data_IF_746469145059
#
_entry.id   IF_746469145059
#
_cell.length_a   1.000
_cell.length_b   1.000
_cell.length_c   1.000
_cell.angle_alpha   90.00
_cell.angle_beta   90.00
_cell.angle_gamma   90.00
#
_symmetry.space_group_name_H-M   'P 1'
#
loop_
_entity.id
_entity.type
_entity.pdbx_description
1 polymer ?
#
# COMPACT_ATOMS: atom_id res chain seq x y z
N UNK A 1 -58.60 15.00 23.23
CA UNK A 1 -57.35 14.61 22.91
C UNK A 1 -56.52 14.05 22.24
N UNK A 2 -56.64 13.55 20.72
CA UNK A 2 -56.43 13.66 19.74
C UNK A 2 -55.36 14.34 18.66
N UNK A 3 -55.68 15.73 19.01
CA UNK A 3 -55.01 16.99 18.26
C UNK A 3 -53.89 17.39 19.00
N UNK A 4 -53.73 16.90 20.14
CA UNK A 4 -52.44 17.09 20.68
C UNK A 4 -50.90 16.56 20.91
N UNK A 5 -51.30 15.17 20.58
CA UNK A 5 -51.01 14.06 20.80
C UNK A 5 -49.69 14.16 18.48
N UNK A 6 -50.64 14.67 17.82
CA UNK A 6 -50.42 14.58 16.20
C UNK A 6 -49.07 15.96 16.59
N UNK A 7 -49.06 16.95 17.07
CA UNK A 7 -48.49 17.73 17.13
C UNK A 7 -46.87 17.70 17.58
N UNK A 8 -46.98 16.94 19.07
CA UNK A 8 -45.76 16.60 19.14
C UNK A 8 -45.19 15.69 18.73
N UNK A 9 -45.41 15.07 17.56
CA UNK A 9 -44.99 13.66 16.95
C UNK A 9 -44.04 13.97 15.71
N UNK A 10 -44.61 15.40 14.85
CA UNK A 10 -44.52 16.06 14.07
C UNK A 10 -42.56 16.79 14.41
N UNK A 11 -43.14 17.42 15.74
CA UNK A 11 -41.59 18.38 16.47
C UNK A 11 -40.61 18.00 16.74
N UNK A 12 -40.76 16.20 17.04
CA UNK A 12 -40.03 15.13 17.21
C UNK A 12 -39.29 14.45 15.99
N UNK A 13 -40.12 14.57 14.84
CA UNK A 13 -39.50 13.73 13.46
C UNK A 13 -38.97 15.04 12.83
N UNK A 14 -39.17 16.36 13.08
CA UNK A 14 -38.07 17.29 12.45
C UNK A 14 -36.88 17.64 13.10
N UNK A 15 -37.00 17.29 14.47
CA UNK A 15 -35.86 17.50 15.07
C UNK A 15 -34.36 16.12 14.70
N UNK A 16 -35.10 15.17 14.67
CA UNK A 16 -34.29 13.98 14.50
C UNK A 16 -33.80 13.96 13.10
N UNK A 17 -34.20 15.03 12.47
CA UNK A 17 -33.85 15.26 10.52
C UNK A 17 -32.63 16.40 10.78
N UNK A 18 -32.17 16.76 11.87
CA UNK A 18 -30.60 17.99 11.66
C UNK A 18 -29.88 17.75 12.48
N UNK A 19 -29.85 16.16 13.15
CA UNK A 19 -28.51 16.29 13.67
C UNK A 19 -27.71 15.25 12.79
N UNK A 20 -27.45 15.50 11.57
CA UNK A 20 -25.95 15.44 11.19
C UNK A 20 -25.24 16.40 11.92
N UNK A 21 -23.90 16.01 12.56
CA UNK A 21 -22.62 17.18 13.14
C UNK A 21 -22.57 18.11 11.67
N UNK A 22 -22.85 19.39 12.20
CA UNK A 22 -22.44 20.59 11.07
C UNK A 22 -20.83 20.82 11.61
N UNK A 23 -20.31 20.28 10.61
CA UNK A 23 -19.00 20.45 10.57
C UNK A 23 -18.22 22.37 10.84
N UNK A 24 -18.01 22.80 11.54
CA UNK A 24 -17.70 24.20 11.33
C UNK A 24 -16.87 24.16 10.41
N UNK A 25 -16.98 25.12 9.51
CA UNK A 25 -16.44 25.06 8.02
C UNK A 25 -14.63 25.06 8.32
N UNK A 26 -14.45 24.01 7.43
CA UNK A 26 -12.85 24.05 7.63
C UNK A 26 -11.96 24.76 7.09
N UNK A 27 -10.49 24.98 7.79
CA UNK A 27 -9.73 26.25 7.35
C UNK A 27 -8.99 26.09 5.98
N UNK A 28 -8.73 24.50 5.71
CA UNK A 28 -8.18 24.62 4.55
C UNK A 28 -9.13 23.08 4.23
N UNK A 29 -8.61 22.60 2.99
CA UNK A 29 -8.69 21.53 2.44
C UNK A 29 -8.08 20.37 2.46
N UNK A 30 -7.75 19.10 2.13
CA UNK A 30 -7.11 18.17 1.60
C UNK A 30 -7.51 17.52 0.39
N UNK A 31 -7.27 17.77 -0.76
CA UNK A 31 -7.01 16.45 -2.01
C UNK A 31 -6.95 15.24 -1.67
N UNK A 32 -7.90 14.24 -1.94
CA UNK A 32 -7.12 12.69 -1.96
C UNK A 32 -7.54 12.27 -2.81
N UNK A 33 -6.49 11.52 -3.99
CA UNK A 33 -6.94 10.63 -5.06
C UNK A 33 -6.19 9.46 -5.41
N UNK A 34 -7.28 8.64 -5.49
CA UNK A 34 -6.93 7.15 -5.48
C UNK A 34 -7.56 6.52 -6.85
N UNK A 35 -7.34 5.45 -7.39
CA UNK A 35 -8.23 4.40 -8.00
C UNK A 35 -9.53 4.11 -7.12
N UNK A 36 -10.57 3.64 -7.89
CA UNK A 36 -11.41 3.25 -7.89
C UNK A 36 -11.47 2.13 -7.05
N UNK A 37 -12.72 1.73 -6.54
CA UNK A 37 -12.97 0.15 -5.44
C UNK A 37 -12.12 -0.86 -6.72
N UNK A 38 -12.35 -1.05 -7.62
CA UNK A 38 -12.14 -2.39 -8.78
C UNK A 38 -10.43 -2.08 -8.97
N UNK A 39 -9.96 -0.70 -9.09
CA UNK A 39 -8.53 -0.96 -9.33
C UNK A 39 -7.63 -0.72 -7.76
N UNK A 40 -7.51 -0.08 -6.96
CA UNK A 40 -7.73 0.22 -5.73
C UNK A 40 -8.34 0.14 -4.19
N UNK A 41 -8.98 -0.93 -3.55
CA UNK A 41 -10.14 -0.61 -2.52
C UNK A 41 -9.28 0.00 -1.58
N UNK A 42 -8.23 -1.09 -0.87
CA UNK A 42 -7.65 0.03 0.41
C UNK A 42 -6.96 0.88 0.16
N UNK A 43 -6.75 1.75 -1.13
CA UNK A 43 -6.21 3.23 -0.80
C UNK A 43 -7.64 4.03 -0.48
N UNK A 44 -8.64 3.83 -1.45
CA UNK A 44 -9.83 4.31 -1.42
C UNK A 44 -10.68 4.46 0.40
N UNK A 45 -10.54 2.98 1.18
CA UNK A 45 -10.82 2.98 2.07
C UNK A 45 -9.70 3.59 3.26
N UNK A 46 -8.45 4.19 3.01
CA UNK A 46 -7.94 5.35 3.50
C UNK A 46 -8.26 6.46 3.21
N UNK A 47 -9.12 7.06 1.89
CA UNK A 47 -9.44 7.87 1.80
C UNK A 47 -11.16 7.96 2.60
N UNK A 48 -11.73 7.26 2.58
CA UNK A 48 -12.98 7.54 3.15
C UNK A 48 -12.60 7.36 5.01
N UNK A 49 -11.25 6.26 5.59
CA UNK A 49 -10.68 7.06 7.01
C UNK A 49 -10.63 8.32 7.07
N UNK A 50 -9.88 8.86 6.69
CA UNK A 50 -9.92 10.35 6.34
C UNK A 50 -11.21 11.33 6.45
N UNK A 51 -12.31 11.03 5.67
CA UNK A 51 -13.17 11.25 5.41
C UNK A 51 -14.62 11.47 6.74
N UNK A 52 -14.08 10.24 7.39
CA UNK A 52 -14.68 9.80 8.91
C UNK A 52 -14.40 10.85 9.81
N UNK A 53 -12.75 10.81 9.74
CA UNK A 53 -12.38 11.81 11.06
C UNK A 53 -12.53 13.12 10.74
N UNK A 54 -12.46 13.38 9.29
CA UNK A 54 -11.86 15.13 9.00
C UNK A 54 -12.77 15.21 8.35
N UNK A 55 -14.81 14.93 7.90
CA UNK A 55 -15.76 15.40 7.28
C UNK A 55 -15.18 15.28 5.80
N UNK A 56 -16.37 14.98 5.12
CA UNK A 56 -16.11 15.60 3.65
C UNK A 56 -16.08 17.09 3.03
N UNK A 57 -15.75 17.71 2.69
CA UNK A 57 -15.80 18.97 2.09
C UNK A 57 -17.14 19.80 1.53
N UNK A 58 -17.71 18.41 0.77
CA UNK A 58 -19.33 18.71 0.18
C UNK A 58 -20.45 19.21 1.64
N UNK A 59 -19.64 18.75 3.00
CA UNK A 59 -20.77 18.55 4.02
C UNK A 59 -19.50 19.85 5.42
N UNK A 60 -18.84 20.56 4.14
CA UNK A 60 -18.38 21.62 5.20
C UNK A 60 -16.92 21.18 6.07
N UNK A 61 -16.55 19.83 5.83
CA UNK A 61 -15.34 18.87 5.97
C UNK A 61 -14.06 19.58 5.47
N UNK A 62 -13.34 18.96 5.78
CA UNK A 62 -11.56 19.22 5.22
C UNK A 62 -10.79 17.97 3.95
N UNK A 63 -11.62 17.03 3.98
CA UNK A 63 -11.20 16.18 2.90
C UNK A 63 -12.41 15.76 1.42
N UNK A 64 -11.61 16.46 0.50
CA UNK A 64 -12.20 16.08 -0.64
C UNK A 64 -11.56 15.07 -1.58
N UNK A 65 -12.21 13.47 -1.86
CA UNK A 65 -11.86 12.74 -2.31
C UNK A 65 -12.15 12.58 -3.63
N UNK A 66 -11.20 11.97 -4.69
CA UNK A 66 -11.62 11.83 -6.50
C UNK A 66 -10.91 10.21 -6.43
N UNK A 67 -11.63 10.22 -7.00
CA UNK A 67 -11.45 8.67 -7.78
C UNK A 67 -11.01 8.65 -9.37
N UNK A 68 -9.21 8.30 -9.47
CA UNK A 68 -9.62 8.37 -11.41
C UNK A 68 -9.76 7.28 -12.13
N UNK A 69 -9.74 7.15 -13.40
CA UNK A 69 -10.69 6.51 -14.23
C UNK A 69 -10.00 5.00 -14.04
N UNK A 70 -10.54 3.75 -14.36
CA UNK A 70 -10.13 2.39 -14.24
C UNK A 70 -9.37 2.37 -15.30
N UNK A 71 -9.64 2.81 -16.82
CA UNK A 71 -8.37 3.18 -17.87
C UNK A 71 -7.72 4.43 -17.82
N UNK A 72 -6.86 4.38 -16.78
CA UNK A 72 -6.28 6.11 -17.10
C UNK A 72 -4.84 5.77 -17.91
N UNK A 73 -4.85 4.76 -18.25
CA UNK A 73 -3.62 4.80 -19.69
C UNK A 73 -4.08 5.76 -20.88
N UNK A 74 -4.96 5.41 -21.15
CA UNK A 74 -6.03 5.81 -22.05
C UNK A 74 -6.86 6.94 -21.52
N UNK A 75 -6.81 7.54 -20.65
CA UNK A 75 -7.48 8.36 -20.49
C UNK A 75 -6.68 9.38 -19.51
N UNK A 76 -5.66 9.21 -19.42
CA UNK A 76 -4.54 10.22 -19.22
C UNK A 76 -4.74 12.09 -18.57
N UNK A 77 -5.32 12.46 -19.71
CA UNK A 77 -5.90 13.78 -19.96
C UNK A 77 -6.61 14.03 -18.47
N UNK A 78 -8.16 12.93 -18.78
CA UNK A 78 -8.66 13.17 -17.76
C UNK A 78 -8.16 13.12 -16.46
N UNK A 79 -7.52 12.29 -16.03
CA UNK A 79 -6.77 12.02 -15.00
C UNK A 79 -6.22 13.28 -14.71
N UNK A 80 -5.10 14.04 -15.85
CA UNK A 80 -4.76 14.94 -14.96
C UNK A 80 -5.46 16.34 -14.96
N UNK A 81 -6.53 16.21 -15.57
CA UNK A 81 -7.59 17.95 -15.27
C UNK A 81 -8.07 17.43 -14.03
N UNK A 82 -8.55 16.21 -13.52
CA UNK A 82 -9.30 16.25 -12.10
C UNK A 82 -8.00 16.81 -11.21
N UNK A 83 -7.12 16.10 -10.97
CA UNK A 83 -5.90 16.07 -10.31
C UNK A 83 -5.75 18.10 -9.98
N UNK A 84 -5.58 18.48 -11.43
CA UNK A 84 -5.37 20.13 -11.64
C UNK A 84 -6.45 20.40 -11.19
N UNK A 85 -7.82 20.18 -11.55
CA UNK A 85 -9.38 20.70 -10.86
C UNK A 85 -9.44 21.35 -9.28
N UNK A 86 -8.47 20.17 -8.72
CA UNK A 86 -8.18 20.52 -7.23
C UNK A 86 -7.37 21.73 -6.69
N UNK A 87 -6.77 22.46 -7.45
CA UNK A 87 -6.31 23.99 -6.92
C UNK A 87 -7.46 24.79 -7.44
N UNK A 88 -8.48 24.79 -8.18
CA UNK A 88 -9.58 25.36 -8.48
C UNK A 88 -9.98 26.15 -7.12
N UNK A 89 -10.00 25.30 -6.02
CA UNK A 89 -10.39 25.45 -4.32
C UNK A 89 -9.49 26.29 -3.39
N UNK A 90 -9.96 27.51 -3.53
CA UNK A 90 -9.06 28.44 -2.87
C UNK A 90 -9.16 27.89 -1.24
N UNK A 91 -9.24 26.97 -0.51
CA UNK A 91 -9.18 26.55 0.26
C UNK A 91 -8.28 25.24 0.71
N UNK A 92 -7.86 24.95 -1.01
CA UNK A 92 -6.56 23.67 -1.07
C UNK A 92 -5.33 24.31 -0.11
N UNK A 93 -5.14 23.06 0.41
CA UNK A 93 -3.11 23.05 0.75
C UNK A 93 -2.80 21.82 0.76
N UNK A 94 -3.37 20.90 0.40
CA UNK A 94 -2.97 19.46 0.22
C UNK A 94 -3.21 18.96 -0.69
N UNK A 95 -2.68 18.10 -1.78
CA UNK A 95 -2.79 17.22 -2.79
C UNK A 95 -2.06 15.82 -2.81
N UNK A 96 -2.79 14.73 -2.05
CA UNK A 96 -2.45 13.28 -1.93
C UNK A 96 -2.69 12.68 -3.24
N UNK A 97 -1.95 11.92 -4.17
CA UNK A 97 -2.08 11.11 -5.23
C UNK A 97 -1.99 9.78 -4.88
N UNK A 98 -2.60 8.28 -4.50
CA UNK A 98 -1.71 7.28 -4.10
C UNK A 98 -2.15 6.40 -5.18
N UNK A 99 -1.21 5.50 -5.72
CA UNK A 99 -0.75 5.08 -6.60
C UNK A 99 -0.81 6.31 -7.56
N UNK A 100 0.15 6.77 -7.67
CA UNK A 100 0.58 8.04 -8.31
C UNK A 100 0.80 7.32 -9.78
N UNK A 101 -0.25 7.32 -10.44
CA UNK A 101 -0.07 6.76 -11.55
C UNK A 101 0.43 7.30 -12.86
N UNK A 102 0.72 7.10 -14.06
CA UNK A 102 1.52 7.88 -15.30
C UNK A 102 0.49 9.08 -15.30
N UNK A 103 1.02 10.80 -15.80
CA UNK A 103 0.62 11.79 -15.67
C UNK A 103 0.23 12.48 -14.14
N UNK A 104 0.81 11.74 -13.12
CA UNK A 104 0.64 12.77 -11.75
C UNK A 104 2.12 13.35 -11.65
N UNK A 105 3.05 13.06 -12.79
CA UNK A 105 3.89 14.36 -12.19
C UNK A 105 3.42 15.50 -13.12
N UNK A 106 2.77 15.46 -14.24
CA UNK A 106 2.77 16.61 -14.83
C UNK A 106 1.64 17.30 -14.11
N UNK A 107 0.20 16.55 -13.50
CA UNK A 107 -0.38 17.16 -13.40
C UNK A 107 -0.05 17.91 -11.91
N UNK A 108 1.01 17.14 -10.82
CA UNK A 108 1.84 18.10 -9.82
C UNK A 108 2.29 19.40 -10.51
N UNK A 109 3.12 19.42 -11.52
CA UNK A 109 3.68 20.84 -13.13
C UNK A 109 2.67 21.92 -12.74
N UNK A 110 1.12 21.31 -13.22
CA UNK A 110 0.39 22.38 -13.53
C UNK A 110 -0.58 23.10 -12.45
N UNK A 111 -0.23 21.76 -11.39
CA UNK A 111 -0.88 22.81 -9.57
C UNK A 111 0.28 23.63 -9.18
N UNK A 112 1.53 22.71 -9.25
CA UNK A 112 2.01 23.76 -8.61
C UNK A 112 2.68 25.45 -9.69
N UNK A 113 2.32 25.16 -10.89
CA UNK A 113 2.61 26.41 -11.78
C UNK A 113 1.32 27.66 -11.11
N UNK A 114 -0.03 26.93 -11.14
CA UNK A 114 -1.38 27.86 -10.77
C UNK A 114 -0.98 27.74 -8.99
N UNK A 115 -0.65 27.22 -8.01
CA UNK A 115 -0.56 27.49 -6.65
C UNK A 115 0.59 26.77 -6.19
N UNK A 116 1.12 27.60 -6.01
CA UNK A 116 2.43 27.14 -5.38
C UNK A 116 2.61 26.68 -4.12
N UNK A 117 1.64 26.83 -3.21
CA UNK A 117 1.31 26.86 -1.89
C UNK A 117 0.74 25.47 -1.52
N UNK A 118 0.51 24.86 -2.54
CA UNK A 118 -0.29 23.38 -2.21
C UNK A 118 0.76 22.41 -2.37
N UNK A 119 0.92 21.88 -1.12
CA UNK A 119 1.52 20.63 -0.95
C UNK A 119 1.01 19.33 -1.61
N UNK A 120 2.03 18.59 -3.06
CA UNK A 120 2.36 17.83 -3.48
C UNK A 120 3.01 16.22 -3.46
N UNK A 121 1.68 15.42 -2.84
CA UNK A 121 2.69 14.14 -2.37
C UNK A 121 2.13 13.25 -3.08
N UNK A 122 3.05 12.06 -3.21
CA UNK A 122 2.58 11.05 -4.30
C UNK A 122 2.80 9.66 -3.38
N UNK A 123 2.23 8.42 -3.24
CA UNK A 123 2.00 7.35 -2.81
C UNK A 123 2.21 6.58 -3.92
N UNK A 124 2.95 5.51 -3.27
CA UNK A 124 3.59 4.58 -4.74
C UNK A 124 3.53 5.00 -5.79
N UNK A 125 4.50 6.23 -6.25
CA UNK A 125 4.97 6.45 -7.70
C UNK A 125 4.65 5.41 -8.81
N UNK A 126 4.08 5.64 -9.90
CA UNK A 126 4.61 4.70 -11.35
C UNK A 126 5.28 4.79 -12.18
N UNK A 127 5.45 5.80 -11.79
CA UNK A 127 6.78 7.14 -13.09
C UNK A 127 7.97 6.63 -12.23
N UNK A 128 9.19 7.17 -12.94
CA UNK A 128 10.76 6.78 -12.70
C UNK A 128 10.90 7.84 -11.21
N UNK A 129 11.75 7.43 -10.56
CA UNK A 129 11.91 8.45 -9.37
C UNK A 129 12.03 9.64 -9.56
N UNK A 130 13.61 9.51 -10.19
CA UNK A 130 13.39 10.98 -10.66
C UNK A 130 12.69 12.21 -11.43
N UNK A 131 11.59 11.27 -11.98
CA UNK A 131 10.87 12.02 -12.65
C UNK A 131 9.60 12.66 -12.06
N UNK A 132 8.96 11.72 -11.26
CA UNK A 132 7.99 12.52 -9.89
C UNK A 132 8.81 13.53 -8.63
N UNK A 133 9.83 13.08 -8.42
CA UNK A 133 10.70 13.68 -7.78
C UNK A 133 10.60 15.38 -7.60
N UNK A 134 10.62 15.62 -9.29
CA UNK A 134 10.67 16.96 -10.14
C UNK A 134 9.52 17.86 -9.95
N UNK A 135 8.56 17.14 -9.39
CA UNK A 135 6.96 18.03 -8.99
C UNK A 135 6.63 18.04 -7.72
N UNK A 136 6.54 16.68 -7.05
CA UNK A 136 5.94 16.20 -5.66
C UNK A 136 6.58 16.94 -4.40
N UNK A 137 6.31 17.39 -3.81
CA UNK A 137 7.10 18.23 -2.56
C UNK A 137 7.29 16.86 -2.03
N UNK A 138 6.78 15.68 -1.76
CA UNK A 138 7.03 14.15 -1.22
C UNK A 138 6.50 13.04 -2.17
N UNK A 139 6.99 11.68 -2.25
CA UNK A 139 6.95 10.75 -2.77
C UNK A 139 6.99 9.62 -1.61
N UNK A 140 6.56 9.04 -1.50
CA UNK A 140 6.61 7.30 -1.22
C UNK A 140 6.77 5.76 -1.84
N UNK A 141 7.51 5.12 -1.55
CA UNK A 141 7.15 3.95 -2.54
C UNK A 141 7.36 2.81 -1.19
N UNK A 142 6.94 1.68 -1.12
CA UNK A 142 7.14 0.63 -0.25
C UNK A 142 8.65 0.31 -0.47
N UNK A 143 9.27 0.36 0.22
CA UNK A 143 11.12 -0.17 0.78
C UNK A 143 11.41 -1.50 0.06
N UNK A 144 11.14 -1.24 -1.15
CA UNK A 144 12.05 -2.63 -2.13
C UNK A 144 13.47 -2.75 -1.89
N UNK A 145 14.15 -1.84 -1.33
CA UNK A 145 15.54 -1.81 -1.22
C UNK A 145 16.00 -2.04 0.24
N UNK A 146 15.37 -1.93 1.22
CA UNK A 146 15.57 -2.43 2.78
C UNK A 146 14.77 -4.12 2.45
N UNK A 147 13.44 -3.77 2.34
CA UNK A 147 12.75 -5.67 2.44
C UNK A 147 13.20 -6.25 1.31
N UNK A 148 14.10 -6.32 0.37
CA UNK A 148 15.17 -7.15 -0.10
C UNK A 148 16.23 -8.13 1.13
N UNK A 149 16.67 -7.70 1.58
CA UNK A 149 16.94 -7.75 2.60
C UNK A 149 15.96 -8.77 4.09
N UNK A 150 15.39 -7.98 4.38
CA UNK A 150 14.33 -8.03 5.64
C UNK A 150 13.79 -9.03 5.22
N UNK A 151 12.53 -9.46 3.25
CA UNK A 151 12.25 -10.48 3.37
C UNK A 151 12.86 -11.84 3.49
N UNK A 152 14.31 -12.06 3.46
CA UNK A 152 15.22 -12.89 3.33
C UNK A 152 15.02 -13.53 4.62
N UNK A 153 15.53 -12.41 5.43
CA UNK A 153 15.53 -12.42 7.46
C UNK A 153 14.41 -12.79 7.79
N UNK A 154 13.52 -12.52 7.30
CA UNK A 154 12.18 -12.79 8.06
C UNK A 154 11.65 -14.54 7.51
N UNK A 155 11.95 -14.81 6.46
CA UNK A 155 12.07 -16.18 5.61
C UNK A 155 12.89 -17.25 6.48
N UNK A 156 13.91 -17.13 7.02
CA UNK A 156 14.90 -17.78 7.72
C UNK A 156 14.33 -17.76 8.80
N UNK A 157 13.49 -16.90 9.59
CA UNK A 157 13.58 -16.86 11.11
C UNK A 157 12.01 -17.49 10.89
N UNK A 158 11.31 -17.64 10.03
CA UNK A 158 10.21 -18.55 9.56
C UNK A 158 10.71 -19.94 9.76
N UNK A 159 11.78 -20.44 8.96
CA UNK A 159 12.30 -21.53 9.50
C UNK A 159 12.46 -22.08 7.42
N UNK A 160 12.77 -21.08 6.62
CA UNK A 160 12.68 -21.70 5.36
C UNK A 160 14.06 -21.85 4.81
N UNK A 161 14.71 -22.42 3.98
CA UNK A 161 15.56 -22.94 3.36
C UNK A 161 15.81 -22.38 2.20
N UNK A 162 15.06 -22.32 1.10
CA UNK A 162 14.86 -22.01 -0.06
C UNK A 162 14.26 -20.96 -0.28
N UNK A 163 14.57 -19.43 -1.19
CA UNK A 163 13.82 -18.53 -1.68
C UNK A 163 14.08 -18.45 -3.26
N UNK A 164 12.21 -18.75 -3.43
CA UNK A 164 11.95 -18.70 -5.04
C UNK A 164 11.02 -17.30 -5.47
N UNK A 165 12.14 -16.89 -6.22
CA UNK A 165 11.49 -15.69 -6.51
C UNK A 165 10.85 -15.75 -7.89
N UNK A 166 10.15 -15.69 -8.20
CA UNK A 166 9.06 -15.30 -9.80
C UNK A 166 8.78 -14.25 -9.89
N UNK A 167 9.03 -14.15 -11.27
CA UNK A 167 9.27 -12.63 -12.07
C UNK A 167 9.03 -12.84 -13.41
N UNK A 168 8.84 -11.85 -14.37
CA UNK A 168 9.17 -11.74 -15.66
C UNK A 168 9.77 -10.09 -15.97
N UNK A 169 10.32 -10.28 -16.88
CA UNK A 169 11.11 -9.51 -17.83
C UNK A 169 10.69 -7.96 -17.90
N UNK A 170 9.44 -7.46 -17.69
CA UNK A 170 8.71 -6.08 -17.32
C UNK A 170 8.89 -5.61 -16.18
N UNK A 171 8.94 -6.38 -15.39
CA UNK A 171 8.75 -6.22 -13.73
C UNK A 171 10.29 -5.93 -13.06
N UNK A 172 11.38 -6.86 -14.02
CA UNK A 172 12.75 -6.88 -13.56
C UNK A 172 13.52 -5.80 -14.66
N UNK A 173 12.71 -4.79 -15.49
CA UNK A 173 13.07 -3.60 -16.19
C UNK A 173 12.71 -2.71 -15.06
N UNK A 174 12.32 -2.45 -13.89
CA UNK A 174 11.69 -1.19 -13.10
C UNK A 174 13.16 -1.84 -12.14
N UNK A 175 13.84 -0.26 -11.45
CA UNK A 175 14.82 -0.14 -10.50
C UNK A 175 14.43 -0.55 -9.37
N UNK A 176 13.52 -0.68 -8.51
CA UNK A 176 13.13 -0.61 -7.55
C UNK A 176 12.62 -2.46 -7.72
N UNK A 177 12.51 -2.72 -8.31
CA UNK A 177 11.79 -4.18 -8.45
C UNK A 177 13.11 -5.23 -8.67
N UNK A 178 14.11 -5.07 -9.13
CA UNK A 178 15.31 -5.73 -10.13
C UNK A 178 16.11 -5.65 -9.29
N UNK A 179 16.73 -4.33 -7.97
CA UNK A 179 17.48 -4.12 -7.17
C UNK A 179 17.11 -4.38 -6.29
N UNK A 180 15.80 -4.73 -5.75
CA UNK A 180 15.07 -5.98 -4.16
C UNK A 180 15.72 -7.53 -4.84
N UNK A 181 15.13 -8.01 -5.86
CA UNK A 181 15.92 -9.08 -6.30
C UNK A 181 16.92 -9.31 -6.15
N UNK A 182 17.89 -8.54 -6.86
CA UNK A 182 19.37 -8.60 -6.62
C UNK A 182 19.79 -8.67 -5.33
N UNK A 183 19.45 -7.86 -4.49
CA UNK A 183 19.32 -7.83 -2.98
C UNK A 183 19.11 -9.23 -2.36
N UNK A 184 17.93 -9.60 -2.55
CA UNK A 184 17.51 -10.92 -1.83
C UNK A 184 18.66 -12.15 -2.57
N UNK A 185 19.01 -11.95 -3.58
CA UNK A 185 19.96 -13.18 -4.21
C UNK A 185 21.27 -12.94 -3.31
N UNK A 186 21.93 -12.22 -2.81
CA UNK A 186 22.59 -11.91 -2.17
C UNK A 186 22.52 -12.22 -0.36
N UNK A 187 21.47 -11.56 0.29
CA UNK A 187 20.69 -12.14 1.10
C UNK A 187 20.49 -13.52 1.67
N UNK A 188 20.28 -14.44 0.66
CA UNK A 188 19.68 -15.39 0.13
C UNK A 188 21.51 -16.50 0.66
N UNK A 189 22.33 -15.89 0.07
CA UNK A 189 23.55 -16.47 -0.26
C UNK A 189 23.99 -15.96 0.96
N UNK A 190 24.54 -15.15 2.03
CA UNK A 190 24.82 -14.73 3.14
C UNK A 190 24.09 -15.44 3.96
N UNK A 191 23.00 -15.27 4.14
CA UNK A 191 22.04 -16.23 5.00
C UNK A 191 22.06 -17.34 4.89
N UNK A 192 22.35 -18.08 4.43
CA UNK A 192 22.22 -19.78 3.83
C UNK A 192 21.35 -20.07 3.20
N UNK A 193 20.62 -19.63 2.61
CA UNK A 193 19.37 -19.38 1.91
C UNK A 193 19.38 -19.78 0.29
N UNK A 194 18.96 -21.11 0.09
CA UNK A 194 19.09 -21.22 -1.94
C UNK A 194 18.41 -20.49 -2.35
N UNK A 195 19.03 -19.58 -3.31
CA UNK A 195 17.74 -18.74 -3.95
C UNK A 195 17.54 -19.59 -5.77
N UNK A 196 16.49 -19.05 -5.88
CA UNK A 196 16.07 -19.58 -7.38
C UNK A 196 15.21 -18.65 -7.91
N UNK A 197 15.30 -18.36 -9.00
CA UNK A 197 14.95 -17.29 -10.25
C UNK A 197 13.61 -18.09 -10.82
N UNK A 198 12.25 -18.09 -10.44
CA UNK A 198 11.91 -18.54 -11.66
C UNK A 198 10.73 -17.77 -12.33
N UNK A 199 10.68 -17.64 -13.50
CA UNK A 199 10.32 -17.06 -14.56
C UNK A 199 8.46 -17.37 -15.04
N UNK A 200 7.88 -16.43 -14.66
CA UNK A 200 6.41 -16.65 -15.08
C UNK A 200 5.81 -15.82 -15.44
N UNK A 201 5.16 -16.43 -16.58
CA UNK A 201 4.04 -14.96 -17.89
C UNK A 201 3.75 -13.83 -16.83
N UNK A 202 4.10 -12.71 -17.93
CA UNK A 202 3.55 -11.64 -17.70
C UNK A 202 1.64 -11.59 -17.56
N UNK A 203 1.39 -11.18 -16.65
CA UNK A 203 -0.42 -11.08 -17.02
C UNK A 203 -0.96 -10.43 -17.68
N UNK A 204 0.40 -9.44 -18.03
CA UNK A 204 -0.78 -8.29 -19.27
C UNK A 204 -0.01 -8.78 -20.26
N UNK A 205 0.48 -9.96 -20.92
CA UNK A 205 0.64 -10.17 -21.88
C UNK A 205 -0.56 -10.94 -22.87
N UNK A 206 -0.30 -11.84 -24.15
CA UNK A 206 -1.43 -12.58 -24.31
C UNK A 206 -2.09 -13.54 -23.50
N UNK A 207 -1.13 -14.12 -22.81
CA UNK A 207 -1.44 -14.80 -22.07
C UNK A 207 -2.98 -14.83 -21.12
N UNK A 208 -3.05 -13.24 -20.83
CA UNK A 208 -3.60 -12.59 -19.87
C UNK A 208 -3.33 -13.25 -17.96
N UNK A 209 -4.00 -12.40 -17.08
CA UNK A 209 -4.38 -12.89 -15.97
C UNK A 209 -4.64 -14.07 -15.86
N UNK A 210 -5.89 -14.77 -16.49
CA UNK A 210 -5.96 -15.91 -16.43
C UNK A 210 -5.25 -17.27 -16.47
N UNK A 211 -4.55 -16.60 -17.79
CA UNK A 211 -3.16 -17.79 -17.86
C UNK A 211 -2.01 -17.88 -16.80
N UNK A 212 -2.05 -16.53 -16.21
CA UNK A 212 -0.73 -16.13 -15.71
C UNK A 212 -1.07 -17.20 -14.55
N UNK A 213 -2.00 -16.65 -13.29
CA UNK A 213 -2.37 -17.67 -12.52
C UNK A 213 -2.27 -19.20 -12.56
N UNK A 214 -3.11 -19.75 -13.95
CA UNK A 214 -2.73 -21.22 -13.98
C UNK A 214 -1.58 -21.35 -13.73
N UNK A 215 -0.44 -20.75 -14.61
CA UNK A 215 0.84 -21.26 -14.55
C UNK A 215 1.01 -21.08 -12.88
N UNK A 216 0.95 -20.21 -11.92
CA UNK A 216 1.21 -20.02 -10.30
C UNK A 216 0.70 -21.45 -10.04
N UNK A 217 -0.76 -21.61 -10.17
CA UNK A 217 -1.20 -23.25 -9.69
C UNK A 217 -0.47 -23.88 -9.90
N UNK A 218 0.01 -24.26 -11.26
CA UNK A 218 0.84 -25.89 -11.79
C UNK A 218 2.01 -25.74 -11.67
N UNK A 219 2.53 -24.75 -11.11
CA UNK A 219 4.13 -24.70 -11.10
C UNK A 219 4.47 -24.67 -9.63
N UNK A 220 3.74 -24.77 -8.76
CA UNK A 220 4.20 -24.27 -6.85
C UNK A 220 4.34 -25.87 -6.87
N UNK A 221 3.15 -27.00 -7.01
CA UNK A 221 3.81 -28.02 -6.72
C UNK A 221 4.92 -28.51 -7.23
N UNK A 222 5.42 -28.18 -8.58
CA UNK A 222 6.93 -29.00 -9.35
C UNK A 222 8.17 -27.87 -8.04
N UNK A 223 7.35 -26.92 -8.12
CA UNK A 223 8.56 -25.95 -7.26
C UNK A 223 9.00 -26.58 -6.12
N UNK A 224 7.58 -26.62 -5.35
CA UNK A 224 8.00 -27.54 -4.16
C UNK A 224 8.86 -29.22 -4.27
N UNK A 225 8.19 -29.48 -4.89
CA UNK A 225 9.17 -30.90 -5.10
C UNK A 225 10.73 -30.46 -5.69
N UNK A 226 11.02 -29.73 -6.24
CA UNK A 226 12.58 -29.05 -6.29
C UNK A 226 13.18 -28.78 -4.91
N UNK A 227 12.46 -27.78 -4.74
CA UNK A 227 13.44 -26.88 -3.79
C UNK A 227 13.14 -27.10 -2.45
N UNK A 228 11.93 -27.99 -2.35
CA UNK A 228 11.89 -28.43 -0.46
C UNK A 228 10.43 -28.02 -0.27
N UNK A 229 9.95 -28.58 1.15
CA UNK A 229 8.37 -27.85 1.50
C UNK A 229 9.04 -27.04 2.38
N UNK A 230 10.18 -26.09 2.38
CA UNK A 230 10.93 -25.38 2.94
C UNK A 230 11.25 -24.14 2.30
N UNK A 231 10.95 -24.52 1.08
CA UNK A 231 11.15 -22.99 0.05
C UNK A 231 9.58 -22.18 0.62
N UNK A 232 10.76 -20.83 0.83
CA UNK A 232 9.54 -19.72 0.61
C UNK A 232 9.40 -18.99 -0.67
N UNK A 233 7.89 -18.79 -0.98
CA UNK A 233 7.83 -17.84 -2.68
C UNK A 233 7.35 -16.11 -2.53
N UNK A 234 8.02 -16.30 -3.55
CA UNK A 234 7.59 -14.53 -3.72
C UNK A 234 6.91 -14.00 -4.91
N UNK A 235 5.85 -13.54 -5.50
CA UNK A 235 5.50 -13.39 -6.93
C UNK A 235 5.91 -11.73 -6.69
N UNK A 236 6.03 -10.98 -7.79
CA UNK A 236 6.40 -9.50 -7.89
C UNK A 236 4.67 -8.88 -8.70
N UNK A 237 4.05 -9.56 -8.94
CA UNK A 237 2.95 -8.94 -9.13
C UNK A 237 1.61 -9.96 -8.78
N UNK A 238 0.59 -8.56 -8.01
CA UNK A 238 -0.40 -8.72 -7.36
C UNK A 238 -1.21 -9.77 -7.36
N UNK A 239 -1.46 -10.22 -9.01
CA UNK A 239 -2.46 -11.24 -9.75
C UNK A 239 -2.13 -12.59 -9.78
N UNK A 240 -0.77 -12.67 -9.34
CA UNK A 240 0.08 -14.34 -9.28
C UNK A 240 -0.07 -14.46 -7.33
N UNK A 241 -0.25 -13.21 -6.66
CA UNK A 241 -0.12 -13.72 -5.60
C UNK A 241 -1.55 -14.58 -4.93
N UNK A 242 -2.91 -14.72 -5.26
CA UNK A 242 -4.23 -15.10 -4.87
C UNK A 242 -3.53 -16.76 -5.05
N UNK A 243 -3.19 -17.13 -6.53
CA UNK A 243 -3.35 -18.47 -6.68
C UNK A 243 -1.67 -19.19 -5.71
N UNK A 244 -0.95 -18.58 -6.03
CA UNK A 244 0.21 -18.73 -5.13
C UNK A 244 0.11 -19.28 -3.55
N UNK A 245 -0.86 -18.39 -2.81
CA UNK A 245 -1.32 -18.60 -1.57
C UNK A 245 -2.00 -19.51 -1.26
N UNK A 246 -2.88 -20.15 -2.32
CA UNK A 246 -3.93 -20.72 -2.00
C UNK A 246 -2.66 -22.36 -1.99
N UNK A 247 -1.99 -22.50 -3.12
CA UNK A 247 -1.01 -23.62 -3.14
C UNK A 247 0.22 -23.44 -1.96
N UNK A 248 0.16 -22.11 -1.49
CA UNK A 248 1.45 -22.67 -0.19
C UNK A 248 0.69 -22.70 1.31
N UNK A 249 -1.08 -22.85 1.20
CA UNK A 249 -1.65 -23.19 2.24
C UNK A 249 -1.91 -24.59 2.38
N UNK A 250 -2.36 -25.24 0.92
CA UNK A 250 -2.62 -26.36 0.46
C UNK A 250 -1.52 -27.45 0.28
N UNK A 251 -0.73 -27.33 -0.09
CA UNK A 251 0.67 -28.07 0.11
C UNK A 251 1.85 -27.59 0.70
N UNK A 252 2.25 -26.70 1.69
CA UNK A 252 2.93 -25.99 2.51
C UNK A 252 3.91 -25.35 1.29
N UNK A 253 5.10 -25.07 2.10
CA UNK A 253 6.40 -24.36 1.82
C UNK A 253 5.69 -22.85 2.54
N UNK A 254 6.54 -21.35 2.29
CA UNK A 254 6.61 -20.38 3.30
C UNK A 254 6.23 -19.36 2.14
N UNK A 255 5.19 -18.05 2.65
CA UNK A 255 5.16 -16.88 2.15
C UNK A 255 5.15 -15.99 3.21
N UNK A 256 6.35 -14.97 3.29
CA UNK A 256 6.57 -13.98 3.60
C UNK A 256 5.39 -12.93 3.82
N UNK A 257 5.46 -12.19 2.89
CA UNK A 257 4.39 -11.06 2.58
C UNK A 257 4.81 -10.77 1.25
N UNK A 258 3.40 -10.05 0.51
CA UNK A 258 3.14 -10.00 -0.67
C UNK A 258 4.35 -8.64 -1.63
N UNK A 259 3.98 -8.06 -2.76
CA UNK A 259 4.97 -7.28 -3.18
C UNK A 259 4.11 -5.90 -2.83
N UNK A 260 2.96 -5.88 -2.65
CA UNK A 260 2.16 -4.62 -2.07
C UNK A 260 1.27 -5.30 -0.94
N UNK A 261 2.14 -4.85 0.65
CA UNK A 261 1.49 -6.17 1.35
C UNK A 261 -0.02 -5.72 2.14
N UNK A 262 -0.68 -6.70 2.13
CA UNK A 262 -2.11 -6.38 3.08
C UNK A 262 -2.81 -7.90 3.21
N UNK A 263 -3.19 -7.54 4.44
CA UNK A 263 -4.08 -9.10 4.74
C UNK A 263 -5.69 -9.17 3.60
N UNK A 264 -5.80 -8.28 2.70
CA UNK A 264 -6.57 -8.33 1.55
C UNK A 264 -5.91 -8.70 0.45
N UNK A 265 -4.73 -8.97 -0.26
CA UNK A 265 -3.83 -9.37 -1.02
C UNK A 265 -3.74 -10.85 -1.17
N UNK A 266 -4.40 -10.79 -2.07
CA UNK A 266 -4.78 -12.47 -2.62
C UNK A 266 -5.23 -13.75 -1.56
N UNK A 267 -5.34 -13.24 0.18
CA UNK A 267 -5.80 -13.88 1.35
C UNK A 267 -7.39 -14.66 0.69
N UNK A 268 -8.39 -13.41 0.49
CA UNK A 268 -9.59 -13.55 0.90
C UNK A 268 -10.30 -15.04 -0.43
N UNK A 269 -9.73 -14.74 -1.56
CA UNK A 269 -9.60 -15.85 -2.64
C UNK A 269 -9.23 -16.70 -2.16
N UNK A 270 -7.93 -16.70 -2.14
CA UNK A 270 -7.28 -18.11 -2.28
C UNK A 270 -7.61 -19.26 -1.18
N UNK A 271 -8.47 -18.45 -0.32
CA UNK A 271 -9.05 -19.50 1.34
C UNK A 271 -10.32 -19.42 1.40
N UNK A 272 -11.34 -18.79 0.15
CA UNK A 272 -12.56 -18.52 0.26
C UNK A 272 -13.67 -17.61 1.03
N UNK A 273 -12.78 -17.08 2.09
CA UNK A 273 -13.33 -16.01 3.48
C UNK A 273 -14.01 -14.90 2.60
N UNK A 274 -15.05 -14.63 2.91
CA UNK A 274 -16.09 -13.47 2.55
C UNK A 274 -15.80 -12.27 4.17
N UNK A 275 -15.17 -11.34 3.12
CA UNK A 275 -15.01 -10.32 4.55
C UNK A 275 -15.66 -9.09 4.47
N UNK A 276 -16.65 -8.93 4.10
CA UNK A 276 -18.02 -7.89 3.86
C UNK A 276 -18.63 -7.25 4.74
N UNK A 277 -18.65 -8.21 6.33
CA UNK A 277 -19.02 -7.58 7.27
C UNK A 277 -17.55 -6.88 7.86
N UNK A 278 -16.77 -7.14 7.73
CA UNK A 278 -15.18 -6.58 8.49
C UNK A 278 -14.82 -5.63 7.44
N UNK A 279 -15.38 -4.90 6.63
CA UNK A 279 -14.81 -3.67 5.58
C UNK A 279 -14.32 -2.40 6.40
N UNK A 280 -13.37 -2.03 6.34
CA UNK A 280 -12.91 -0.91 7.14
C UNK A 280 -12.08 -1.21 8.49
N UNK A 281 -12.38 -2.28 8.76
CA UNK A 281 -12.08 -3.11 10.49
C UNK A 281 -10.43 -3.66 9.95
N UNK A 282 -9.83 -3.25 9.76
CA UNK A 282 -8.40 -4.00 9.79
C UNK A 282 -7.79 -5.04 11.08
N UNK A 283 -8.45 -4.38 12.34
CA UNK A 283 -8.09 -5.76 13.59
C UNK A 283 -8.72 -6.59 13.03
N UNK A 284 -10.35 -6.58 12.69
CA UNK A 284 -11.14 -8.09 12.32
C UNK A 284 -10.73 -8.58 11.07
N UNK A 285 -10.39 -7.73 10.28
CA UNK A 285 -10.04 -8.39 8.70
C UNK A 285 -8.94 -9.75 8.98
N UNK A 286 -7.65 -9.14 10.15
CA UNK A 286 -6.38 -9.59 10.43
C UNK A 286 -6.88 -10.78 10.82
N UNK A 287 -7.78 -10.58 12.12
CA UNK A 287 -8.31 -12.06 12.96
C UNK A 287 -8.90 -12.94 12.16
N UNK A 288 -9.83 -12.88 11.14
CA UNK A 288 -10.52 -13.69 10.45
C UNK A 288 -9.79 -14.20 9.47
N UNK A 289 -8.99 -13.94 8.31
CA UNK A 289 -7.61 -14.07 7.39
C UNK A 289 -6.82 -14.91 8.49
N UNK A 290 -6.16 -14.78 9.89
CA UNK A 290 -5.51 -15.33 10.41
C UNK A 290 -6.08 -16.69 10.95
N UNK A 291 -7.70 -16.54 11.10
CA UNK A 291 -8.10 -17.84 11.56
C UNK A 291 -8.28 -19.04 10.02
N UNK A 292 -8.54 -18.15 9.02
CA UNK A 292 -8.54 -18.85 7.62
C UNK A 292 -7.14 -19.78 7.40
N UNK A 293 -5.93 -18.83 7.97
CA UNK A 293 -4.63 -19.08 6.99
C UNK A 293 -4.21 -20.31 8.13
N UNK A 294 -4.59 -20.18 9.61
CA UNK A 294 -4.07 -21.41 10.52
C UNK A 294 -4.59 -22.87 9.95
N UNK A 295 -6.12 -22.26 10.28
CA UNK A 295 -7.47 -23.41 9.79
C UNK A 295 -6.34 -24.40 8.43
N UNK A 296 -6.04 -23.55 7.63
CA UNK A 296 -5.60 -24.05 6.16
C UNK A 296 -4.13 -24.33 6.23
N UNK A 297 -3.75 -24.36 7.39
CA UNK A 297 -2.22 -24.77 8.16
C UNK A 297 -1.25 -24.32 7.90
N UNK A 298 -1.32 -23.01 7.33
CA UNK A 298 -0.29 -21.85 6.98
C UNK A 298 0.21 -21.28 8.00
N UNK A 299 -0.36 -21.55 9.44
CA UNK A 299 0.12 -21.21 10.91
C UNK A 299 1.68 -21.18 11.12
N UNK A 300 2.41 -20.30 11.49
CA UNK A 300 3.65 -20.18 11.32
C UNK A 300 4.63 -20.10 9.82
N UNK A 301 4.22 -19.87 8.69
CA UNK A 301 4.60 -20.19 7.34
C UNK A 301 3.97 -18.93 6.86
N UNK A 302 3.17 -18.87 6.91
CA UNK A 302 2.33 -17.75 6.19
C UNK A 302 2.42 -16.14 6.79
N UNK A 303 2.59 -14.73 6.07
CA UNK A 303 2.77 -13.30 6.74
C UNK A 303 2.20 -12.80 5.89
N UNK A 304 2.34 -11.04 6.42
CA UNK A 304 1.00 -10.32 5.70
C UNK A 304 1.85 -8.72 6.70
N UNK A 305 1.53 -7.65 6.28
CA UNK A 305 1.26 -6.22 6.67
C UNK A 305 0.53 -6.40 7.78
N UNK A 306 -0.07 -6.45 8.99
CA UNK A 306 -1.30 -6.39 9.36
C UNK A 306 -1.62 -5.29 9.02
N UNK A 307 -2.03 -4.43 8.54
CA UNK A 307 -2.49 -3.14 7.82
C UNK A 307 -1.99 -3.06 6.30
N UNK A 308 -2.85 -3.16 5.36
CA UNK A 308 -2.56 -2.41 4.03
C UNK A 308 -1.77 -1.22 3.77
N UNK A 309 -1.01 -1.75 2.53
CA UNK A 309 0.18 -0.52 2.57
C UNK A 309 -0.67 1.18 2.02
N UNK A 310 -1.79 0.29 0.93
CA UNK A 310 -2.34 1.45 0.02
C UNK A 310 -3.12 1.98 1.38
N UNK A 311 -4.15 1.60 2.29
CA UNK A 311 -4.58 1.65 3.18
C UNK A 311 -4.18 3.30 4.30
N UNK A 312 -2.80 2.85 4.39
CA UNK A 312 -2.01 3.30 5.47
C UNK A 312 -1.46 4.20 4.87
N UNK A 313 -0.57 4.59 3.56
CA UNK A 313 -0.10 5.58 2.66
C UNK A 313 -1.55 6.84 2.71
N UNK A 314 -2.68 6.25 1.91
CA UNK A 314 -3.77 7.72 1.87
C UNK A 314 -3.57 8.50 3.00
N UNK A 315 -3.93 7.85 4.02
CA UNK A 315 -4.51 8.13 5.36
C UNK A 315 -2.81 9.05 5.74
N UNK A 316 -1.76 8.14 5.80
CA UNK A 316 -0.77 8.94 6.80
C UNK A 316 -0.29 10.18 5.78
N UNK A 317 -0.28 9.89 4.55
CA UNK A 317 0.05 11.47 3.74
C UNK A 317 -1.02 12.28 4.08
N UNK A 318 -2.10 12.19 3.94
CA UNK A 318 -3.04 13.18 3.78
C UNK A 318 -2.70 13.95 5.66
N UNK A 319 -2.62 13.13 6.62
CA UNK A 319 -2.62 13.78 8.08
C UNK A 319 -1.02 14.38 7.97
N UNK A 320 0.24 14.04 7.42
CA UNK A 320 1.40 14.70 7.21
C UNK A 320 1.44 15.91 6.67
N UNK A 321 0.36 16.17 5.50
CA UNK A 321 0.38 17.29 4.88
C UNK A 321 -0.82 18.54 6.18
N UNK A 322 -1.57 17.76 6.46
CA UNK A 322 -2.22 18.44 7.66
C UNK A 322 -1.49 19.03 8.42
N UNK A 323 -0.85 18.37 9.12
CA UNK A 323 0.30 18.77 10.19
C UNK A 323 1.28 19.66 9.71
N UNK A 324 1.95 19.70 8.68
CA UNK A 324 2.25 20.68 8.12
C UNK A 324 1.83 22.34 7.83
N UNK A 325 0.68 21.90 7.38
CA UNK A 325 -0.09 23.24 6.88
C UNK A 325 -0.61 24.11 8.81
N UNK A 326 -0.53 23.25 9.42
CA UNK A 326 -1.38 23.22 10.78
C UNK A 326 0.18 24.20 11.32
N UNK A 327 1.67 24.49 10.62
CA UNK A 327 2.88 24.33 11.70
C UNK A 327 3.10 23.35 12.28
N UNK A 328 2.49 21.88 12.76
CA UNK A 328 2.62 20.99 13.69
C UNK A 328 3.72 19.99 13.32
N UNK A 329 4.58 20.47 11.89
CA UNK A 329 5.44 19.46 11.41
C UNK A 329 5.88 20.30 10.16
N UNK A 330 7.08 19.70 10.04
CA UNK A 330 8.67 20.56 8.59
C UNK A 330 7.82 19.36 7.40
N UNK A 331 8.00 19.71 6.03
CA UNK A 331 8.64 18.64 5.28
C UNK A 331 9.89 18.09 4.90
N UNK A 332 9.75 16.87 5.04
CA UNK A 332 11.17 16.38 5.43
C UNK A 332 10.81 15.69 7.26
N UNK A 333 10.21 16.38 8.09
CA UNK A 333 10.37 15.37 9.54
C UNK A 333 9.54 14.41 9.73
N UNK A 334 10.72 13.46 9.01
CA UNK A 334 10.45 11.52 8.92
C UNK A 334 9.80 11.06 10.33
N UNK A 335 10.36 11.60 11.60
CA UNK A 335 9.59 10.85 13.02
C UNK A 335 8.20 11.23 12.69
N UNK A 336 7.89 12.37 12.60
CA UNK A 336 6.50 12.77 12.40
C UNK A 336 5.68 12.14 11.08
N UNK A 337 6.48 11.73 9.92
CA UNK A 337 5.85 11.24 9.31
C UNK A 337 5.40 9.28 9.67
N UNK A 338 6.50 8.79 10.26
CA UNK A 338 5.94 7.48 10.65
C UNK A 338 5.50 7.66 11.84
N UNK A 339 4.82 8.42 12.76
CA UNK A 339 3.34 9.02 13.81
C UNK A 339 2.59 8.80 12.58
N UNK A 340 2.41 9.95 11.26
CA UNK A 340 1.35 9.24 11.32
C UNK A 340 0.93 8.08 10.42
N UNK A 341 1.76 7.52 10.01
CA UNK A 341 1.47 5.82 9.38
C UNK A 341 0.76 4.99 11.09
N UNK A 342 1.84 5.32 11.92
CA UNK A 342 1.32 4.27 13.08
C UNK A 342 0.32 5.47 13.75
N UNK A 343 -0.47 6.57 13.55
CA UNK A 343 -1.99 6.61 13.62
C UNK A 343 -2.70 5.95 13.35
N UNK A 344 -2.47 5.19 12.01
CA UNK A 344 -3.58 4.73 11.19
C UNK A 344 -3.70 3.20 11.48
N UNK A 345 -2.69 2.45 12.11
CA UNK A 345 -2.12 1.17 12.24
C UNK A 345 -1.75 0.96 13.30
N UNK A 346 -2.85 1.09 14.45
CA UNK A 346 -2.64 1.24 15.62
C UNK A 346 -1.96 -0.50 15.92
N UNK A 347 -0.61 -0.55 16.93
CA UNK A 347 0.18 -1.99 17.04
C UNK A 347 1.04 -2.06 15.96
N UNK A 348 1.28 -1.55 14.98
CA UNK A 348 1.87 -1.89 13.66
C UNK A 348 3.55 -0.91 14.07
N UNK A 349 4.34 -1.25 14.40
CA UNK A 349 5.27 -0.65 13.95
C UNK A 349 5.70 -0.18 12.24
N UNK A 350 6.44 1.17 12.43
CA UNK A 350 6.85 1.82 10.94
C UNK A 350 8.27 1.91 10.86
N UNK A 351 9.56 1.63 9.70
CA UNK A 351 10.08 2.33 9.56
C UNK A 351 10.50 2.82 7.93
N UNK A 352 12.00 3.23 8.19
CA UNK A 352 11.95 3.28 6.28
C UNK A 352 13.31 4.12 6.09
N UNK A 353 13.53 5.03 5.09
CA UNK A 353 14.62 5.43 4.58
C UNK A 353 14.58 6.21 3.52
N UNK A 354 15.63 7.08 3.28
CA UNK A 354 15.19 7.88 1.73
C UNK A 354 16.08 7.13 0.66
N UNK A 355 15.14 7.63 -0.30
CA UNK A 355 16.06 6.87 -1.51
C UNK A 355 17.38 7.56 -1.90
N UNK A 356 18.04 6.66 -2.23
CA UNK A 356 19.32 6.97 -2.84
C UNK A 356 19.85 6.30 -4.28
N UNK A 357 19.73 6.84 -5.21
CA UNK A 357 19.69 6.95 -6.54
C UNK A 357 21.25 6.17 -6.48
N UNK A 358 21.00 5.20 -7.10
CA UNK A 358 22.43 4.61 -7.61
C UNK A 358 22.92 5.02 -8.92
N UNK A 359 22.53 5.40 -9.78
CA UNK A 359 23.17 5.87 -11.06
C UNK A 359 23.95 6.95 -10.49
N UNK A 360 23.53 8.19 -10.00
CA UNK A 360 24.20 9.64 -9.26
C UNK A 360 25.02 9.06 -7.54
N UNK A 361 24.42 8.39 -7.02
CA UNK A 361 24.51 8.42 -5.74
C UNK A 361 24.14 8.99 -4.73
N UNK A 362 22.76 10.38 -5.61
CA UNK A 362 22.26 11.17 -4.46
C UNK A 362 21.17 10.56 -4.05
N UNK A 363 21.24 10.97 -2.18
CA UNK A 363 20.16 10.64 -1.26
C UNK A 363 19.43 11.72 -1.70
N UNK A 364 17.52 11.41 -1.95
CA UNK A 364 16.59 12.23 -2.45
C UNK A 364 16.48 12.65 -1.61
N UNK A 365 16.00 13.68 -0.83
CA UNK A 365 15.39 15.01 0.05
C UNK A 365 14.12 14.38 0.32
N UNK A 366 13.19 14.51 -0.85
CA UNK A 366 11.61 13.88 -0.90
C UNK A 366 10.93 12.94 -1.62
N UNK A 367 11.97 11.87 -1.42
CA UNK A 367 11.47 10.21 -1.37
C UNK A 367 11.66 9.90 -0.50
N UNK A 368 10.62 9.25 0.04
CA UNK A 368 10.83 8.23 1.35
C UNK A 368 10.50 6.46 1.17
N UNK A 369 11.47 5.87 1.37
CA UNK A 369 10.88 4.41 1.20
C UNK A 369 10.47 3.88 2.71
N UNK A 370 9.35 2.96 2.83
CA UNK A 370 8.83 3.16 4.12
C UNK A 370 8.12 1.11 3.81
N UNK A 371 8.31 0.53 5.44
CA UNK A 371 7.83 -0.51 5.22
C UNK A 371 6.94 -0.75 7.13
N UNK A 372 6.57 -1.64 6.93
CA UNK A 372 5.53 -2.18 8.31
C UNK A 372 6.32 -3.17 8.81
N UNK A 373 6.35 -3.69 9.88
CA UNK A 373 6.70 -4.86 10.83
C UNK A 373 5.69 -5.58 9.73
N UNK A 374 6.81 -7.04 9.51
CA UNK A 374 5.98 -8.45 9.26
C UNK A 374 5.16 -9.16 10.26
N UNK A 375 4.06 -9.65 10.05
CA UNK A 375 3.32 -10.32 10.59
C UNK A 375 2.84 -11.25 10.32
N UNK A 376 3.25 -12.47 11.50
CA UNK A 376 2.97 -13.86 10.61
C UNK A 376 2.30 -14.59 11.26
N UNK A 377 1.36 -14.92 10.42
CA UNK A 377 -0.27 -15.93 10.95
C UNK A 377 0.48 -16.95 12.21
N UNK A 378 -0.17 -16.57 13.18
CA UNK A 378 0.25 -17.37 14.45
C UNK A 378 0.97 -17.60 15.07
N UNK A 379 2.10 -16.31 14.88
CA UNK A 379 2.91 -15.98 15.98
C UNK A 379 3.23 -14.36 16.43
N UNK A 380 2.60 -13.56 15.49
CA UNK A 380 2.32 -11.89 15.21
C UNK A 380 3.60 -11.09 14.54
N UNK A 381 3.62 -10.37 15.09
CA UNK A 381 5.05 -9.32 14.35
C UNK A 381 6.03 -10.06 14.64
N UNK A 382 7.02 -9.63 13.71
CA UNK A 382 8.51 -10.67 13.83
C UNK A 382 9.80 -9.63 14.57
N UNK A 383 9.46 -7.94 14.57
CA UNK A 383 10.48 -7.45 14.84
C UNK A 383 11.04 -6.39 13.88
N UNK A 384 10.82 -7.04 12.21
CA UNK A 384 11.55 -6.35 11.66
C UNK A 384 11.96 -4.94 11.30
N UNK A 385 11.12 -4.52 11.86
CA UNK A 385 11.49 -2.85 11.74
C UNK A 385 12.54 -2.44 12.79
N UNK A 386 13.11 -3.55 13.73
CA UNK A 386 14.05 -3.17 14.76
C UNK A 386 15.91 -3.67 13.93
N UNK A 387 15.10 -4.32 12.77
CA UNK A 387 16.29 -5.26 12.47
C UNK A 387 17.30 -4.56 11.29
N UNK A 388 18.31 -3.94 11.91
CA UNK A 388 19.39 -3.48 10.67
C UNK A 388 20.18 -4.42 10.07
N UNK A 389 19.82 -3.49 8.53
CA UNK A 389 19.84 -3.98 7.66
C UNK A 389 21.27 -3.63 7.33
N UNK A 390 22.23 -4.40 6.97
CA UNK A 390 23.90 -3.93 6.52
C UNK A 390 23.88 -3.14 5.40
N UNK A 391 24.85 -2.49 6.03
CA UNK A 391 24.74 -1.17 4.61
C UNK A 391 25.19 -1.93 3.25
N UNK A 392 26.10 -2.75 3.05
CA UNK A 392 26.20 -3.43 1.93
C UNK A 392 25.21 -3.54 1.04
N UNK A 393 23.69 -3.95 1.66
CA UNK A 393 23.09 -4.16 0.26
C UNK A 393 21.85 -2.95 0.05
N UNK A 394 22.17 -1.78 0.32
CA UNK A 394 22.01 -0.25 -0.42
C UNK A 394 23.09 0.11 -1.39
N UNK A 395 24.05 -1.05 -1.65
CA UNK A 395 25.16 -0.76 -2.67
C UNK A 395 24.61 -1.77 -3.43
N UNK A 396 23.80 -2.92 -3.54
CA UNK A 396 23.49 -3.67 -4.70
C UNK A 396 22.66 -3.08 -5.88
N UNK A 397 22.88 -3.54 -6.93
CA UNK A 397 22.46 -2.69 -8.45
C UNK A 397 21.37 -3.91 -8.73
#
# INVERSE_FOLDING_TARGET
>A
MRRRLVLGLVCVAVAVLLACPAFAAAKFHIGVVTGTVSQSEDDLRGAERLIKEYGDVAKGGMIKHLTYPDNFMSEMETTISQIVGLADDPLMKVIVVNQAIPGTTEAFRRVKEKRKDILCFAGEPHEDPGVIESAADLAINADNIARGYLIIAAAKKMGANAFVHISFPRHMSYELLSRRRNIMEVACKDLGLKFAFETAPDPTSDVGVAGAQQFILEKVPAWLQKYGKRAAFFCTNDAQTEPLLKQVATLGGYFVEADLPSPLMGYPGALGIDLSKEKGNWPAILKKVEGAVVKAGGKDRMGTWAYSYGYATSAALAEFGKRITEKKAKLGDFKVLMDCYAKFTPGAAWNGSYYTDMGTGVKKKNHVLVYQDTYVFGKGYLGMTKVKVPEKYFKVK
#
